data_IF_562040700433
#
_entry.id   IF_562040700433
#
_cell.length_a   1.000
_cell.length_b   1.000
_cell.length_c   1.000
_cell.angle_alpha   90.00
_cell.angle_beta   90.00
_cell.angle_gamma   90.00
#
_symmetry.space_group_name_H-M   'P 1'
#
loop_
_entity.id
_entity.type
_entity.pdbx_description
1 polymer ?
#
# COMPACT_ATOMS: atom_id res chain seq x y z
N UNK A 1 25.56 81.93 -94.05
CA UNK A 1 25.68 82.70 -92.71
C UNK A 1 26.17 81.65 -91.96
N UNK A 2 27.05 82.17 -91.09
CA UNK A 2 28.24 81.24 -90.58
C UNK A 2 27.64 80.54 -88.96
N UNK A 3 27.15 79.57 -89.16
CA UNK A 3 27.02 79.28 -87.61
C UNK A 3 28.02 78.45 -86.65
N UNK A 4 29.18 79.48 -87.09
CA UNK A 4 30.51 79.28 -86.30
C UNK A 4 30.73 80.69 -85.26
N UNK A 5 30.38 82.12 -85.84
CA UNK A 5 29.90 83.06 -85.30
C UNK A 5 29.26 83.74 -84.08
N UNK A 6 28.06 82.79 -84.03
CA UNK A 6 26.39 82.31 -82.88
C UNK A 6 27.28 82.18 -81.59
N UNK A 7 28.00 81.09 -82.01
CA UNK A 7 28.43 79.55 -80.87
C UNK A 7 29.48 80.34 -79.86
N UNK A 8 30.15 81.49 -80.13
CA UNK A 8 31.82 81.83 -79.78
C UNK A 8 31.21 83.25 -78.53
N UNK A 9 30.85 83.72 -78.01
CA UNK A 9 30.27 84.72 -77.70
C UNK A 9 29.46 84.25 -76.30
N UNK A 10 29.00 82.79 -76.23
CA UNK A 10 28.36 82.62 -74.90
C UNK A 10 28.74 81.73 -74.23
N UNK A 11 29.57 81.39 -73.07
CA UNK A 11 29.95 80.63 -72.55
C UNK A 11 28.74 79.25 -72.16
N UNK A 12 27.80 79.97 -71.78
CA UNK A 12 26.18 79.23 -72.00
C UNK A 12 25.90 78.61 -72.99
N UNK A 13 25.71 78.47 -74.56
CA UNK A 13 25.82 77.76 -75.44
C UNK A 13 26.80 76.59 -76.14
N UNK A 14 28.06 76.95 -75.59
CA UNK A 14 28.97 75.56 -75.84
C UNK A 14 28.43 74.29 -74.13
N UNK A 15 28.28 75.19 -73.26
CA UNK A 15 27.58 74.34 -72.29
C UNK A 15 26.44 73.73 -72.31
N UNK A 16 25.40 74.65 -72.87
CA UNK A 16 24.67 73.83 -73.16
C UNK A 16 24.65 72.55 -74.46
N UNK A 17 25.01 72.69 -75.66
CA UNK A 17 25.62 71.14 -76.24
C UNK A 17 26.36 70.10 -75.98
N UNK A 18 27.19 70.66 -74.70
CA UNK A 18 27.96 69.88 -73.55
C UNK A 18 27.10 68.98 -73.21
N UNK A 19 26.35 69.93 -72.58
CA UNK A 19 25.11 69.18 -71.27
C UNK A 19 23.89 68.19 -72.40
N UNK A 20 23.93 68.21 -73.55
CA UNK A 20 23.41 67.63 -74.24
C UNK A 20 23.90 66.59 -74.61
N UNK A 21 24.64 67.12 -75.23
CA UNK A 21 26.01 65.50 -75.13
C UNK A 21 25.79 64.38 -74.59
N UNK A 22 26.12 64.96 -72.85
CA UNK A 22 26.41 64.01 -72.06
C UNK A 22 25.01 63.25 -71.75
N UNK A 23 24.15 64.48 -72.02
CA UNK A 23 22.43 63.67 -71.81
C UNK A 23 22.52 62.34 -73.12
N UNK A 24 22.71 62.32 -73.88
CA UNK A 24 22.91 61.40 -74.87
C UNK A 24 23.49 60.28 -74.57
N UNK A 25 24.82 61.07 -74.39
CA UNK A 25 26.21 59.87 -74.29
C UNK A 25 25.73 58.57 -72.97
N UNK A 26 25.02 59.39 -72.13
CA UNK A 26 24.59 58.76 -70.50
C UNK A 26 23.44 58.21 -71.22
N UNK A 27 22.30 58.57 -71.81
CA UNK A 27 21.28 57.43 -72.07
C UNK A 27 21.94 56.89 -73.00
N UNK A 28 22.74 56.58 -73.80
CA UNK A 28 23.45 55.81 -74.62
C UNK A 28 23.67 53.94 -73.83
N UNK A 29 24.58 55.10 -72.92
CA UNK A 29 25.51 54.06 -71.94
C UNK A 29 24.18 53.03 -71.11
N UNK A 30 23.26 53.89 -70.60
CA UNK A 30 22.40 53.43 -70.31
C UNK A 30 21.42 52.88 -70.47
N UNK A 31 20.99 52.80 -71.91
CA UNK A 31 20.15 52.30 -72.73
C UNK A 31 20.72 50.94 -73.48
N UNK A 32 21.87 50.90 -74.11
CA UNK A 32 22.45 50.14 -75.28
C UNK A 32 23.24 49.66 -74.39
N UNK A 33 24.14 49.90 -73.59
CA UNK A 33 25.45 49.33 -73.33
C UNK A 33 24.72 48.48 -72.11
N UNK A 34 23.77 49.25 -71.43
CA UNK A 34 23.74 48.50 -69.89
C UNK A 34 24.10 48.09 -68.97
N UNK A 35 25.23 48.82 -68.55
CA UNK A 35 26.33 48.06 -67.28
C UNK A 35 25.71 46.56 -66.46
N UNK A 36 26.59 45.70 -66.19
CA UNK A 36 25.64 44.66 -65.36
C UNK A 36 26.14 45.80 -63.64
N UNK A 37 25.65 44.81 -62.71
CA UNK A 37 25.12 45.47 -61.73
C UNK A 37 25.25 44.47 -60.85
N UNK A 38 25.80 44.30 -59.21
CA UNK A 38 24.99 43.44 -58.09
C UNK A 38 24.68 44.09 -57.54
N UNK A 39 23.64 43.21 -56.80
CA UNK A 39 22.54 43.05 -55.83
C UNK A 39 22.12 42.37 -55.34
N UNK A 40 21.96 43.13 -54.18
CA UNK A 40 22.47 42.34 -52.52
C UNK A 40 20.36 42.23 -52.33
N UNK A 41 20.12 40.84 -52.27
CA UNK A 41 18.51 40.31 -51.89
C UNK A 41 18.39 40.04 -50.51
N UNK A 42 17.93 40.44 -49.55
CA UNK A 42 18.49 40.23 -48.10
C UNK A 42 17.35 39.32 -47.37
N UNK A 43 17.16 38.35 -46.24
CA UNK A 43 16.20 37.78 -46.08
C UNK A 43 15.26 36.81 -46.43
N UNK A 44 15.48 35.75 -47.48
CA UNK A 44 14.98 35.20 -48.86
C UNK A 44 14.63 34.45 -47.76
N UNK A 45 13.20 34.17 -47.41
CA UNK A 45 12.92 32.54 -46.51
C UNK A 45 13.67 31.53 -48.01
N UNK A 46 14.00 30.72 -46.91
CA UNK A 46 13.91 29.60 -47.78
C UNK A 46 13.21 28.45 -47.43
N UNK A 47 12.33 28.14 -48.53
CA UNK A 47 11.11 26.76 -48.23
C UNK A 47 11.97 26.10 -48.21
N UNK A 48 11.34 24.46 -47.77
CA UNK A 48 11.63 23.56 -47.56
C UNK A 48 11.02 22.43 -48.47
N UNK A 49 11.41 21.35 -49.01
CA UNK A 49 11.08 20.98 -50.36
C UNK A 49 11.45 19.10 -49.87
N UNK A 50 10.63 18.13 -50.46
CA UNK A 50 10.88 16.90 -50.13
C UNK A 50 10.09 16.80 -48.79
N UNK A 51 9.39 17.55 -48.40
CA UNK A 51 8.50 17.42 -47.36
C UNK A 51 7.55 15.84 -47.09
N UNK A 52 7.30 15.25 -48.36
CA UNK A 52 6.55 13.84 -48.64
C UNK A 52 7.56 13.11 -48.05
N UNK A 53 8.66 13.44 -48.44
CA UNK A 53 9.89 12.04 -47.58
C UNK A 53 9.94 12.11 -46.03
N UNK A 54 9.71 13.21 -45.34
CA UNK A 54 9.56 13.59 -44.22
C UNK A 54 8.47 13.06 -43.75
N UNK A 55 7.14 13.54 -44.06
CA UNK A 55 5.95 12.14 -43.24
C UNK A 55 6.15 11.31 -43.53
N UNK A 56 6.34 10.79 -45.01
CA UNK A 56 6.42 9.21 -44.81
C UNK A 56 7.25 8.53 -44.40
N UNK A 57 8.74 9.15 -44.32
CA UNK A 57 9.79 8.28 -43.11
C UNK A 57 9.43 9.00 -41.49
N UNK A 58 7.91 8.98 -41.08
CA UNK A 58 7.89 9.84 -39.79
C UNK A 58 8.98 10.66 -39.21
N UNK A 59 9.22 12.17 -39.76
CA UNK A 59 10.13 12.54 -39.06
C UNK A 59 9.70 14.11 -39.14
N UNK A 60 10.37 14.70 -38.34
CA UNK A 60 9.95 16.08 -38.20
C UNK A 60 10.86 16.82 -37.78
N UNK A 61 11.24 18.32 -38.28
CA UNK A 61 11.82 19.69 -38.64
C UNK A 61 11.57 19.79 -37.10
N UNK A 62 13.00 19.91 -36.17
CA UNK A 62 13.04 20.57 -35.25
C UNK A 62 13.38 22.18 -35.05
N UNK A 63 14.56 22.33 -35.74
CA UNK A 63 15.05 23.51 -36.34
C UNK A 63 15.77 23.38 -37.63
N UNK A 64 16.36 24.90 -38.11
CA UNK A 64 15.24 26.26 -38.08
C UNK A 64 14.18 26.15 -38.85
N UNK A 65 12.88 26.62 -38.12
CA UNK A 65 11.37 26.88 -38.71
C UNK A 65 11.55 27.48 -40.13
N UNK A 66 11.98 28.86 -39.82
CA UNK A 66 11.90 29.79 -40.82
C UNK A 66 13.61 30.17 -41.44
N UNK A 67 14.07 29.38 -41.75
CA UNK A 67 15.80 30.07 -42.38
C UNK A 67 15.42 30.89 -43.05
N UNK A 68 16.16 32.19 -43.11
CA UNK A 68 16.30 32.97 -44.02
C UNK A 68 18.15 32.93 -44.62
N UNK A 69 18.06 33.26 -46.20
CA UNK A 69 19.22 33.76 -47.41
C UNK A 69 19.61 34.98 -47.57
N UNK A 70 20.82 35.17 -47.73
CA UNK A 70 21.07 36.71 -48.89
C UNK A 70 21.58 36.29 -50.26
N UNK A 71 21.30 36.75 -51.29
CA UNK A 71 21.24 36.22 -52.01
C UNK A 71 22.18 37.57 -52.96
N UNK A 72 23.08 37.36 -53.52
CA UNK A 72 23.75 38.38 -54.54
C UNK A 72 23.49 37.65 -55.86
N UNK A 73 23.02 38.92 -56.53
CA UNK A 73 22.74 38.44 -58.20
C UNK A 73 23.01 39.48 -59.42
N UNK A 74 23.66 39.04 -60.17
CA UNK A 74 24.73 40.00 -61.02
C UNK A 74 23.99 39.77 -62.42
N UNK A 75 23.36 41.31 -62.75
CA UNK A 75 22.64 41.27 -64.05
C UNK A 75 22.45 42.85 -64.42
N UNK A 76 21.97 43.24 -65.68
CA UNK A 76 21.68 44.68 -66.34
C UNK A 76 20.76 44.98 -65.11
N UNK A 77 20.46 46.23 -65.31
CA UNK A 77 19.57 46.86 -64.39
C UNK A 77 18.37 46.69 -64.47
N UNK A 78 17.94 46.36 -66.29
CA UNK A 78 16.73 46.33 -66.85
C UNK A 78 16.16 44.75 -66.10
N UNK A 79 16.93 43.77 -66.02
CA UNK A 79 16.67 42.37 -65.68
C UNK A 79 16.67 42.26 -63.68
N UNK A 80 17.34 43.00 -63.52
CA UNK A 80 17.18 42.88 -61.94
C UNK A 80 16.02 43.65 -61.40
N UNK A 81 15.83 44.60 -62.37
CA UNK A 81 14.47 45.21 -61.82
C UNK A 81 13.02 44.85 -61.86
N UNK A 82 12.80 43.95 -63.00
CA UNK A 82 11.97 43.23 -63.28
C UNK A 82 12.13 42.07 -61.98
N UNK A 83 13.27 41.21 -61.18
CA UNK A 83 13.16 40.18 -60.37
C UNK A 83 12.64 41.02 -59.22
N UNK A 84 12.87 42.17 -58.34
CA UNK A 84 12.63 42.63 -57.33
C UNK A 84 11.02 43.18 -57.63
N UNK A 85 10.39 43.22 -58.92
CA UNK A 85 9.19 43.67 -59.01
C UNK A 85 8.06 42.41 -58.57
N UNK A 86 8.79 41.57 -59.05
CA UNK A 86 7.95 40.03 -59.02
C UNK A 86 8.07 39.77 -58.07
N UNK A 87 6.44 39.06 -57.33
CA UNK A 87 6.49 38.25 -56.24
C UNK A 87 7.32 37.16 -56.06
N UNK A 88 8.43 36.74 -55.19
CA UNK A 88 8.77 35.47 -55.58
C UNK A 88 9.49 35.55 -56.51
N UNK A 89 10.57 36.42 -57.10
CA UNK A 89 11.46 36.71 -58.22
C UNK A 89 12.98 35.85 -58.04
N UNK A 90 13.17 35.30 -56.65
CA UNK A 90 14.17 34.48 -55.89
C UNK A 90 13.47 33.22 -54.81
N UNK A 91 13.82 32.43 -55.30
CA UNK A 91 13.42 31.00 -54.94
C UNK A 91 14.20 30.44 -54.05
N UNK A 92 14.62 30.19 -52.63
CA UNK A 92 15.49 29.75 -51.97
C UNK A 92 15.36 28.45 -51.78
N UNK A 93 15.19 27.17 -51.66
CA UNK A 93 15.07 26.04 -51.46
C UNK A 93 15.71 25.06 -50.66
N UNK A 94 15.81 24.17 -49.94
CA UNK A 94 16.74 23.24 -49.26
C UNK A 94 15.92 21.80 -49.39
N UNK A 95 16.32 20.78 -50.09
CA UNK A 95 15.74 19.64 -50.13
C UNK A 95 15.74 18.47 -49.05
N UNK A 96 14.60 18.43 -48.24
CA UNK A 96 15.21 17.67 -47.24
C UNK A 96 14.86 15.86 -47.51
N UNK A 97 15.03 15.41 -48.94
CA UNK A 97 14.87 14.09 -49.26
C UNK A 97 16.19 13.07 -48.98
N UNK A 98 16.29 12.24 -47.87
CA UNK A 98 17.34 11.39 -47.30
C UNK A 98 17.54 12.11 -46.38
N UNK A 99 17.40 12.83 -45.70
CA UNK A 99 17.60 13.11 -43.87
C UNK A 99 17.44 12.27 -43.39
N UNK A 100 18.24 12.32 -42.26
CA UNK A 100 18.42 11.14 -40.74
C UNK A 100 17.74 11.71 -39.94
N UNK A 101 17.40 11.12 -38.86
CA UNK A 101 17.28 11.57 -37.54
C UNK A 101 19.20 12.35 -37.13
N UNK A 102 18.82 13.51 -36.40
CA UNK A 102 19.78 14.05 -35.73
C UNK A 102 20.30 15.66 -36.57
N UNK A 103 21.46 15.93 -36.72
CA UNK A 103 21.99 17.41 -37.60
C UNK A 103 22.18 16.36 -38.77
N UNK A 104 21.38 17.28 -40.24
CA UNK A 104 21.85 17.24 -41.32
C UNK A 104 22.71 18.10 -41.82
N UNK A 105 23.34 18.58 -42.54
CA UNK A 105 23.93 20.08 -43.45
C UNK A 105 23.87 19.72 -44.52
N UNK A 106 22.99 20.77 -44.83
CA UNK A 106 21.97 20.72 -46.22
C UNK A 106 22.30 21.77 -47.22
N UNK A 107 22.49 21.83 -48.68
CA UNK A 107 22.58 22.88 -49.33
C UNK A 107 21.35 23.45 -49.54
N UNK A 108 21.81 25.17 -49.59
CA UNK A 108 20.90 26.27 -50.00
C UNK A 108 20.80 25.65 -51.57
N UNK A 109 19.77 25.62 -52.72
CA UNK A 109 19.38 25.58 -53.58
C UNK A 109 19.18 27.45 -54.01
N UNK A 110 19.72 28.24 -55.09
CA UNK A 110 18.35 28.90 -55.30
C UNK A 110 18.38 29.44 -56.96
N UNK A 111 17.18 29.55 -57.30
CA UNK A 111 16.62 29.74 -58.64
C UNK A 111 15.69 30.98 -58.96
N UNK A 112 16.21 32.04 -60.34
CA UNK A 112 15.35 33.01 -60.63
C UNK A 112 14.15 32.69 -61.03
N UNK A 113 13.07 32.76 -60.83
CA UNK A 113 12.04 32.55 -61.73
C UNK A 113 11.74 33.00 -62.71
N UNK A 114 11.42 32.66 -63.78
CA UNK A 114 11.39 33.07 -65.30
C UNK A 114 12.36 33.80 -65.71
N UNK A 115 13.51 33.51 -66.01
CA UNK A 115 15.23 34.05 -65.73
C UNK A 115 14.93 34.37 -67.48
N UNK A 116 14.75 35.80 -67.63
CA UNK A 116 14.86 36.35 -69.00
C UNK A 116 16.28 37.08 -69.38
N UNK A 117 17.12 36.49 -70.24
CA UNK A 117 18.89 37.03 -70.59
C UNK A 117 19.76 36.77 -69.82
N UNK A 118 20.46 37.31 -69.21
CA UNK A 118 21.98 36.51 -68.46
C UNK A 118 22.45 37.06 -67.14
N UNK A 119 21.30 36.77 -66.19
CA UNK A 119 21.40 36.73 -64.80
C UNK A 119 22.05 35.37 -64.19
N UNK A 120 22.71 36.18 -63.19
CA UNK A 120 23.82 35.09 -62.95
C UNK A 120 24.11 35.22 -60.87
N UNK A 121 23.48 33.97 -60.46
CA UNK A 121 23.80 34.09 -58.91
C UNK A 121 25.27 34.09 -58.55
N UNK A 122 25.30 35.31 -58.14
CA UNK A 122 26.79 35.31 -57.14
C UNK A 122 27.63 34.58 -56.14
N UNK A 123 26.75 34.92 -55.31
CA UNK A 123 27.18 34.43 -53.72
C UNK A 123 25.23 34.30 -53.08
N UNK A 124 25.31 33.04 -52.19
CA UNK A 124 24.60 32.74 -51.21
C UNK A 124 24.75 32.69 -50.31
N UNK A 125 24.61 33.62 -49.02
CA UNK A 125 25.13 33.17 -47.55
C UNK A 125 23.94 33.17 -46.41
N UNK A 126 23.89 31.87 -46.07
CA UNK A 126 24.54 31.02 -45.61
C UNK A 126 24.25 30.43 -47.37
N UNK A 127 25.13 29.35 -47.81
CA UNK A 127 25.02 28.43 -48.61
C UNK A 127 25.04 27.03 -48.22
N UNK A 128 24.74 26.53 -47.17
CA UNK A 128 24.26 25.37 -46.08
C UNK A 128 23.66 26.38 -45.42
N UNK A 129 22.59 25.35 -44.10
CA UNK A 129 22.29 25.32 -42.98
C UNK A 129 22.63 23.73 -42.51
N UNK A 130 22.37 24.07 -41.07
CA UNK A 130 21.82 22.63 -39.97
C UNK A 130 20.78 22.27 -40.23
N UNK A 131 20.53 21.52 -40.60
CA UNK A 131 18.83 21.16 -39.94
C UNK A 131 18.68 19.62 -39.04
N UNK A 132 17.89 20.31 -37.97
CA UNK A 132 17.79 18.87 -36.98
C UNK A 132 16.39 18.32 -37.45
N UNK A 133 16.70 17.23 -37.50
CA UNK A 133 15.60 15.93 -37.53
C UNK A 133 15.25 15.58 -36.27
N UNK A 134 13.89 15.22 -36.37
CA UNK A 134 13.59 14.08 -34.77
C UNK A 134 12.49 13.13 -35.78
N UNK A 135 12.76 11.99 -34.94
CA UNK A 135 11.57 10.60 -35.14
C UNK A 135 10.69 11.22 -34.66
N UNK A 136 9.42 11.15 -35.76
CA UNK A 136 7.79 10.86 -35.06
C UNK A 136 7.57 9.90 -34.46
N UNK A 137 7.04 9.63 -32.95
CA UNK A 137 7.31 7.89 -32.53
C UNK A 137 5.90 8.46 -31.84
N UNK A 138 5.51 7.36 -31.74
CA UNK A 138 3.96 7.10 -30.92
C UNK A 138 4.65 5.78 -29.99
N UNK A 139 3.57 6.18 -29.00
CA UNK A 139 4.10 5.42 -27.37
C UNK A 139 3.11 5.54 -26.56
N UNK A 140 2.74 4.37 -25.78
CA UNK A 140 1.52 3.96 -24.76
C UNK A 140 2.21 4.69 -23.32
N UNK A 141 1.69 5.36 -22.74
CA UNK A 141 2.12 5.99 -21.75
C UNK A 141 0.93 5.70 -20.33
N UNK A 142 1.43 4.88 -19.35
CA UNK A 142 0.39 4.49 -18.55
C UNK A 142 -0.14 6.01 -17.47
N UNK A 143 -1.86 5.23 -17.36
CA UNK A 143 -1.91 6.90 -16.52
C UNK A 143 -1.86 6.71 -15.14
N UNK A 144 -1.15 7.44 -14.12
CA UNK A 144 -1.09 7.19 -12.81
C UNK A 144 -2.27 7.98 -12.54
N UNK A 145 -2.83 7.87 -11.14
CA UNK A 145 -3.76 9.25 -10.18
C UNK A 145 -3.80 8.87 -9.11
N UNK A 146 -3.15 10.40 -9.20
CA UNK A 146 -3.37 11.18 -7.58
C UNK A 146 -4.51 11.78 -7.09
N UNK A 147 -5.06 11.08 -6.59
CA UNK A 147 -6.27 12.32 -5.59
C UNK A 147 -5.87 13.04 -4.62
N UNK A 148 -6.89 14.65 -5.21
CA UNK A 148 -7.00 15.56 -4.23
C UNK A 148 -7.91 15.71 -3.47
N UNK A 149 -6.96 15.97 -1.72
CA UNK A 149 -8.12 16.21 -1.26
C UNK A 149 -8.08 15.00 0.04
N UNK A 150 -9.00 15.12 1.40
CA UNK A 150 -8.62 14.18 1.79
C UNK A 150 -10.33 13.76 2.67
N UNK A 151 -10.30 12.24 2.63
CA UNK A 151 -11.77 12.06 2.76
C UNK A 151 -12.43 12.44 4.20
N UNK A 152 -13.47 11.95 4.14
CA UNK A 152 -13.75 12.18 6.01
C UNK A 152 -13.37 11.29 6.51
N UNK A 153 -13.17 11.73 7.83
CA UNK A 153 -12.90 10.57 9.47
C UNK A 153 -14.23 9.40 9.33
N UNK A 154 -13.61 8.35 8.98
CA UNK A 154 -14.41 6.82 9.31
C UNK A 154 -14.74 6.53 7.54
N UNK A 155 -14.02 7.31 6.61
CA UNK A 155 -13.99 6.50 4.98
C UNK A 155 -12.78 6.28 4.54
N UNK A 156 -11.96 5.45 3.99
CA UNK A 156 -10.97 4.66 3.05
C UNK A 156 -11.35 4.74 1.82
N UNK A 157 -10.35 5.10 0.65
CA UNK A 157 -9.94 4.80 -0.46
C UNK A 157 -10.19 3.09 -0.96
N UNK A 158 -10.62 2.76 -1.75
CA UNK A 158 -10.65 1.43 -2.34
C UNK A 158 -9.52 1.40 -3.20
N UNK A 159 -9.50 0.33 -3.91
CA UNK A 159 -8.62 0.10 -5.51
C UNK A 159 -8.88 1.19 -6.57
N UNK A 160 -8.43 2.09 -6.74
CA UNK A 160 -8.96 2.90 -8.15
C UNK A 160 -8.70 2.46 -9.65
N UNK A 161 -9.27 2.63 -10.09
CA UNK A 161 -9.58 1.52 -11.64
C UNK A 161 -9.56 3.18 -12.39
N UNK A 162 -9.27 3.27 -13.68
CA UNK A 162 -8.96 4.32 -14.80
C UNK A 162 -9.19 3.17 -15.53
N UNK A 163 -11.02 3.26 -16.19
CA UNK A 163 -11.42 2.83 -17.46
C UNK A 163 -10.32 2.44 -18.51
N UNK A 164 -9.71 3.53 -19.15
CA UNK A 164 -8.72 3.05 -19.88
C UNK A 164 -7.46 3.54 -19.36
N UNK A 165 -6.52 2.68 -18.65
CA UNK A 165 -5.10 3.30 -18.61
C UNK A 165 -3.87 3.41 -18.53
N UNK A 166 -4.20 3.88 -20.19
CA UNK A 166 -3.12 4.32 -20.97
C UNK A 166 -4.01 5.19 -21.99
N UNK A 167 -2.67 6.56 -22.39
CA UNK A 167 -2.36 6.92 -23.08
C UNK A 167 -1.87 6.98 -24.27
N UNK A 168 -2.48 7.18 -25.58
CA UNK A 168 -1.21 7.35 -26.75
C UNK A 168 -1.04 8.48 -26.84
N UNK A 169 0.45 8.72 -27.03
CA UNK A 169 0.68 10.01 -27.35
C UNK A 169 2.30 9.88 -28.89
N UNK A 170 1.72 10.68 -29.85
CA UNK A 170 2.39 10.99 -30.97
C UNK A 170 2.82 12.08 -31.20
N UNK A 171 4.20 12.36 -30.88
CA UNK A 171 5.43 13.48 -31.01
C UNK A 171 6.87 12.98 -31.48
N UNK A 172 7.31 14.17 -31.86
CA UNK A 172 8.86 13.86 -31.73
C UNK A 172 9.39 13.14 -30.51
N UNK A 173 10.37 12.50 -30.75
CA UNK A 173 11.12 11.85 -29.62
C UNK A 173 11.88 12.10 -28.72
N UNK A 174 12.47 13.44 -29.07
CA UNK A 174 13.24 14.15 -28.21
C UNK A 174 11.98 14.67 -27.32
N UNK A 175 10.57 15.24 -27.66
CA UNK A 175 9.43 14.95 -26.57
C UNK A 175 9.25 14.55 -25.66
N UNK A 176 8.90 13.29 -26.22
CA UNK A 176 8.26 11.88 -25.38
C UNK A 176 9.34 11.50 -24.48
N UNK A 177 10.18 11.44 -24.80
CA UNK A 177 11.85 11.26 -23.61
C UNK A 177 11.95 12.23 -22.93
N UNK A 178 11.28 13.76 -22.57
CA UNK A 178 10.87 14.72 -21.93
C UNK A 178 10.18 14.39 -20.97
N UNK A 179 8.87 13.22 -21.26
CA UNK A 179 8.05 12.92 -20.25
C UNK A 179 8.18 11.81 -18.86
N UNK A 180 8.64 12.34 -18.04
CA UNK A 180 8.49 11.90 -16.64
C UNK A 180 7.32 11.09 -16.28
N UNK A 181 6.20 11.24 -16.44
CA UNK A 181 5.01 11.12 -15.81
C UNK A 181 3.73 11.56 -16.67
N UNK A 182 2.42 10.75 -16.32
CA UNK A 182 1.15 11.20 -17.14
C UNK A 182 0.14 10.91 -15.71
N UNK A 183 -0.12 12.17 -14.89
CA UNK A 183 -0.86 11.99 -14.31
C UNK A 183 -2.41 12.87 -14.35
N UNK A 184 -3.25 11.64 -13.31
CA UNK A 184 -4.56 12.64 -13.10
C UNK A 184 -4.61 13.24 -11.79
N UNK A 185 -5.41 14.25 -11.47
CA UNK A 185 -5.66 14.80 -10.30
C UNK A 185 -7.47 14.98 -10.14
N UNK A 186 -8.01 13.64 -9.49
CA UNK A 186 -9.45 13.68 -9.52
C UNK A 186 -9.70 14.56 -8.11
N UNK A 187 -10.69 14.95 -7.70
CA UNK A 187 -10.93 15.70 -6.34
C UNK A 187 -11.62 14.49 -5.52
N UNK A 188 -11.45 14.56 -4.26
CA UNK A 188 -11.79 13.36 -3.58
C UNK A 188 -12.89 13.79 -2.00
N UNK A 189 -12.51 15.31 -2.05
CA UNK A 189 -12.64 15.95 -1.01
C UNK A 189 -14.38 15.63 -0.35
N UNK A 190 -14.88 15.53 0.75
CA UNK A 190 -15.82 15.63 1.22
C UNK A 190 -16.95 14.05 0.26
N UNK A 191 -16.30 13.42 -0.15
CA UNK A 191 -16.80 11.88 -1.14
C UNK A 191 -16.76 11.10 0.10
N UNK A 192 -18.45 10.55 -0.01
CA UNK A 192 -18.19 9.12 0.90
C UNK A 192 -18.87 7.82 0.29
N UNK A 193 -19.42 7.97 -0.72
CA UNK A 193 -19.81 7.02 -2.08
C UNK A 193 -19.00 6.80 -3.02
N UNK A 194 -18.54 5.48 -3.79
CA UNK A 194 -17.62 5.50 -4.92
C UNK A 194 -18.97 5.78 -5.81
N UNK A 195 -17.64 6.76 -6.86
CA UNK A 195 -17.95 7.79 -7.86
C UNK A 195 -17.10 7.32 -9.16
N UNK A 196 -17.84 8.24 -10.37
CA UNK A 196 -16.94 8.01 -11.39
C UNK A 196 -16.85 9.97 -11.73
N UNK A 197 -15.51 9.97 -12.69
CA UNK A 197 -15.01 11.34 -12.48
C UNK A 197 -14.42 11.04 -14.00
N UNK A 198 -14.33 12.18 -14.94
CA UNK A 198 -14.02 12.48 -15.86
C UNK A 198 -12.85 13.51 -15.44
N UNK A 199 -11.27 13.19 -15.73
CA UNK A 199 -10.10 13.75 -15.21
C UNK A 199 -9.64 14.21 -16.74
N UNK A 200 -9.01 15.80 -16.45
CA UNK A 200 -7.62 15.86 -17.64
C UNK A 200 -6.49 15.34 -17.16
N UNK A 201 -5.83 14.88 -18.47
CA UNK A 201 -4.76 14.35 -18.47
C UNK A 201 -4.14 15.12 -18.89
N UNK A 202 -2.77 15.05 -17.34
CA UNK A 202 -1.79 16.00 -17.58
C UNK A 202 0.01 15.46 -17.65
N UNK A 203 0.65 15.99 -18.90
CA UNK A 203 2.01 15.51 -19.11
C UNK A 203 3.30 15.91 -17.86
N UNK A 204 3.76 15.21 -17.09
CA UNK A 204 4.78 16.11 -17.01
C UNK A 204 6.30 15.76 -17.15
N UNK A 205 7.26 16.52 -17.11
CA UNK A 205 8.61 16.23 -17.60
C UNK A 205 9.30 15.68 -15.73
N UNK A 206 10.29 15.46 -16.11
CA UNK A 206 11.58 14.22 -15.11
C UNK A 206 11.69 15.37 -14.11
N UNK A 207 11.17 16.68 -14.18
CA UNK A 207 11.27 17.67 -13.04
C UNK A 207 10.00 18.13 -12.69
N UNK A 208 8.66 18.02 -12.98
CA UNK A 208 7.27 17.70 -12.32
C UNK A 208 6.74 19.07 -13.31
N UNK A 209 7.36 19.52 -14.66
CA UNK A 209 6.80 20.81 -14.99
C UNK A 209 5.81 19.80 -16.30
N UNK A 210 4.28 20.56 -15.90
CA UNK A 210 3.86 20.48 -17.57
C UNK A 210 4.08 20.60 -18.26
N UNK A 211 4.43 19.92 -19.53
CA UNK A 211 4.32 19.56 -20.98
C UNK A 211 3.54 20.05 -21.84
N UNK A 212 2.67 21.24 -22.01
CA UNK A 212 1.91 21.90 -23.15
C UNK A 212 2.10 21.67 -24.26
N UNK A 213 0.80 21.49 -24.91
CA UNK A 213 0.72 21.47 -26.50
C UNK A 213 1.01 19.87 -27.58
N UNK A 214 0.88 18.98 -26.44
CA UNK A 214 1.12 17.12 -26.60
C UNK A 214 0.09 17.19 -27.11
N UNK A 215 0.24 16.06 -28.59
CA UNK A 215 -1.26 15.44 -28.93
C UNK A 215 -1.33 14.29 -28.65
N UNK A 216 -2.66 13.83 -27.92
CA UNK A 216 -2.66 12.47 -27.24
C UNK A 216 -4.08 11.97 -28.81
N UNK A 217 -4.69 10.92 -27.88
CA UNK A 217 -5.83 10.15 -28.23
C UNK A 217 -6.77 10.50 -27.93
N UNK A 218 -6.33 10.68 -26.26
CA UNK A 218 -7.66 11.12 -25.60
C UNK A 218 -7.01 12.11 -24.52
N UNK A 219 -7.96 12.88 -24.02
CA UNK A 219 -7.48 14.30 -23.62
C UNK A 219 -8.07 14.23 -21.80
N UNK A 220 -8.82 13.47 -21.71
CA UNK A 220 -9.13 13.12 -20.61
C UNK A 220 -9.59 11.42 -19.96
N UNK A 221 -9.20 11.15 -18.54
CA UNK A 221 -9.17 9.57 -18.38
C UNK A 221 -10.57 9.88 -17.46
N UNK A 222 -11.40 8.71 -17.69
CA UNK A 222 -12.24 8.16 -16.83
C UNK A 222 -11.98 6.98 -16.04
N UNK A 223 -12.30 7.91 -14.50
CA UNK A 223 -11.94 6.99 -13.25
C UNK A 223 -12.95 6.29 -12.57
N UNK A 224 -12.74 5.53 -12.63
CA UNK A 224 -13.75 4.81 -10.80
C UNK A 224 -12.87 5.13 -9.63
N UNK A 225 -13.37 5.77 -8.79
CA UNK A 225 -12.89 6.06 -7.48
C UNK A 225 -13.94 5.72 -6.43
N UNK A 226 -13.80 4.20 -5.63
CA UNK A 226 -14.27 3.45 -4.89
C UNK A 226 -13.75 4.30 -3.70
N UNK A 227 -14.78 4.22 -2.52
CA UNK A 227 -14.73 4.79 -1.27
C UNK A 227 -15.48 3.91 -0.72
N UNK A 228 -15.04 3.45 0.68
CA UNK A 228 -15.47 2.31 1.63
C UNK A 228 -15.71 3.43 3.01
N UNK A 229 -16.41 2.82 3.56
CA UNK A 229 -16.48 2.87 5.01
C UNK A 229 -16.38 2.33 5.88
N UNK A 230 -15.75 3.00 7.17
CA UNK A 230 -14.88 2.16 8.23
C UNK A 230 -15.88 1.96 8.90
N UNK A 231 -16.05 0.69 9.51
CA UNK A 231 -16.46 0.47 11.22
C UNK A 231 -15.50 -1.07 11.64
N UNK A 232 -15.62 -0.15 13.34
CA UNK A 232 -15.31 -1.50 14.25
C UNK A 232 -16.42 -2.40 14.59
N UNK A 233 -16.25 -3.27 14.60
CA UNK A 233 -17.47 -4.25 15.10
C UNK A 233 -16.95 -5.58 15.53
N UNK A 234 -17.84 -6.12 17.05
CA UNK A 234 -17.15 -7.28 17.35
C UNK A 234 -17.13 -8.62 17.23
N UNK A 235 -16.47 -9.54 17.51
CA UNK A 235 -16.38 -10.62 16.54
C UNK A 235 -16.89 -11.68 17.63
N UNK A 236 -18.04 -12.76 16.80
CA UNK A 236 -18.37 -13.56 17.53
C UNK A 236 -17.86 -15.03 17.20
N UNK A 237 -17.55 -15.64 18.02
CA UNK A 237 -17.20 -17.39 17.99
C UNK A 237 -18.37 -18.13 17.76
N UNK A 238 -18.33 -18.35 16.40
CA UNK A 238 -19.09 -19.45 16.09
C UNK A 238 -18.78 -21.00 16.12
N UNK A 239 -19.14 -21.21 17.50
CA UNK A 239 -18.87 -23.10 18.16
C UNK A 239 -19.81 -23.93 18.15
N UNK A 240 -19.43 -25.21 17.32
CA UNK A 240 -20.74 -25.81 16.55
C UNK A 240 -19.77 -27.38 17.54
N UNK A 241 -20.86 -28.31 17.76
CA UNK A 241 -20.25 -30.07 18.19
C UNK A 241 -20.58 -29.97 19.71
N UNK A 242 -19.92 -31.02 20.22
CA UNK A 242 -20.12 -31.30 21.80
C UNK A 242 -18.63 -31.88 22.25
N UNK A 243 -18.16 -31.90 23.43
CA UNK A 243 -17.11 -32.41 24.31
C UNK A 243 -17.93 -33.29 25.33
N UNK A 244 -16.81 -34.37 25.80
CA UNK A 244 -17.18 -35.21 26.99
C UNK A 244 -18.03 -34.74 27.94
N UNK A 245 -18.61 -35.58 28.54
CA UNK A 245 -19.54 -35.11 29.92
C UNK A 245 -18.79 -34.70 31.31
N UNK A 246 -17.85 -34.88 31.31
CA UNK A 246 -17.22 -34.15 32.12
C UNK A 246 -15.81 -33.11 31.63
N UNK A 247 -16.00 -32.92 30.72
CA UNK A 247 -15.35 -31.68 29.65
C UNK A 247 -16.06 -30.55 29.82
N UNK A 248 -15.03 -29.11 29.51
CA UNK A 248 -16.22 -28.09 29.71
C UNK A 248 -15.21 -27.13 28.81
N UNK A 249 -15.83 -26.08 28.21
CA UNK A 249 -14.74 -25.24 27.34
C UNK A 249 -15.98 -23.84 27.71
N UNK A 250 -14.86 -23.12 28.30
CA UNK A 250 -15.80 -21.58 29.37
C UNK A 250 -14.70 -20.54 28.06
N UNK A 251 -15.21 -19.32 28.34
CA UNK A 251 -14.41 -17.94 28.24
C UNK A 251 -14.32 -17.88 27.04
N UNK A 252 -14.80 -18.56 26.11
CA UNK A 252 -14.14 -18.66 24.27
C UNK A 252 -14.91 -17.03 24.36
N UNK A 253 -13.83 -16.26 23.49
CA UNK A 253 -13.28 -15.41 23.18
C UNK A 253 -12.50 -14.79 21.64
N UNK A 254 -12.70 -14.41 20.93
CA UNK A 254 -11.53 -14.03 19.66
C UNK A 254 -10.68 -12.61 20.32
N UNK A 255 -9.38 -12.71 20.12
CA UNK A 255 -8.34 -11.55 20.16
C UNK A 255 -7.67 -11.90 18.94
N UNK A 256 -8.00 -10.27 18.14
CA UNK A 256 -8.72 -8.91 19.37
C UNK A 256 -10.25 -8.83 18.87
N UNK A 257 -10.69 -8.56 20.04
CA UNK A 257 -12.36 -8.88 20.58
C UNK A 257 -13.18 -8.02 19.11
N UNK A 258 -12.44 -6.83 18.64
CA UNK A 258 -13.36 -6.18 17.61
C UNK A 258 -12.09 -6.10 16.55
N UNK A 259 -12.82 -5.90 15.24
CA UNK A 259 -12.00 -5.74 13.96
C UNK A 259 -12.73 -4.56 12.88
N UNK A 260 -11.56 -3.83 12.64
CA UNK A 260 -12.21 -3.16 11.33
C UNK A 260 -12.55 -3.46 10.33
N UNK A 261 -13.63 -3.26 9.25
CA UNK A 261 -14.12 -3.61 8.11
C UNK A 261 -14.46 -2.59 7.51
N UNK A 262 -14.40 -2.36 6.58
CA UNK A 262 -14.48 -1.75 5.13
C UNK A 262 -15.83 -2.55 4.21
N UNK A 263 -16.25 -1.66 3.49
CA UNK A 263 -17.21 -1.98 2.50
C UNK A 263 -18.15 -0.81 1.54
N UNK A 264 -18.94 -0.51 1.07
CA UNK A 264 -20.05 0.45 0.87
C UNK A 264 -20.58 0.86 2.34
N UNK A 265 -21.58 2.00 1.83
CA UNK A 265 -22.16 2.51 3.06
C UNK A 265 -22.92 1.96 3.74
N UNK A 266 -23.83 1.29 2.63
CA UNK A 266 -25.00 0.61 2.66
C UNK A 266 -24.77 -0.73 3.25
N UNK A 267 -24.16 -1.24 3.12
CA UNK A 267 -23.42 -2.96 3.88
C UNK A 267 -22.95 -2.41 4.91
N UNK A 268 -22.17 -1.50 5.06
CA UNK A 268 -21.45 -1.67 6.47
C UNK A 268 -22.21 -1.04 7.79
N UNK A 269 -23.48 -0.18 7.25
CA UNK A 269 -23.84 0.33 8.15
C UNK A 269 -25.52 -0.90 8.58
N UNK A 270 -25.54 -1.84 7.95
CA UNK A 270 -26.50 -3.14 8.37
C UNK A 270 -25.76 -4.25 9.41
N UNK A 271 -24.41 -3.99 9.38
CA UNK A 271 -23.47 -4.79 10.22
C UNK A 271 -23.00 -4.58 11.62
N UNK A 272 -23.53 -5.07 12.13
CA UNK A 272 -23.18 -4.97 13.94
C UNK A 272 -22.13 -6.10 14.50
N UNK A 273 -22.09 -7.08 14.36
CA UNK A 273 -20.81 -8.12 14.01
C UNK A 273 -20.36 -8.87 12.85
N UNK A 274 -18.70 -9.43 13.01
CA UNK A 274 -18.68 -10.57 12.36
C UNK A 274 -18.69 -11.63 13.10
N UNK A 275 -19.21 -12.98 12.16
CA UNK A 275 -19.06 -14.38 13.30
C UNK A 275 -17.49 -14.83 12.58
N UNK A 276 -16.99 -15.38 13.18
CA UNK A 276 -15.92 -16.60 12.70
C UNK A 276 -16.23 -17.55 12.31
N UNK A 277 -15.15 -18.41 11.12
CA UNK A 277 -15.36 -19.63 10.26
C UNK A 277 -16.72 -20.30 11.77
N UNK A 278 -16.57 -21.72 11.70
CA UNK A 278 -17.08 -22.81 12.37
C UNK A 278 -16.06 -23.53 13.25
N UNK A 279 -15.96 -23.07 14.22
CA UNK A 279 -15.23 -23.78 15.33
C UNK A 279 -15.79 -25.16 16.13
N UNK A 280 -15.32 -26.38 15.78
CA UNK A 280 -15.84 -27.73 16.73
C UNK A 280 -15.24 -27.57 17.74
N UNK A 281 -15.82 -27.57 18.77
CA UNK A 281 -15.55 -27.92 20.04
C UNK A 281 -14.21 -28.91 20.13
N UNK A 282 -14.22 -30.09 19.63
CA UNK A 282 -13.27 -31.34 19.80
C UNK A 282 -12.19 -30.85 19.39
N UNK A 283 -11.81 -30.02 18.33
CA UNK A 283 -10.19 -29.68 18.11
C UNK A 283 -9.87 -28.85 18.97
N UNK A 284 -10.49 -28.05 19.81
CA UNK A 284 -10.13 -27.15 21.11
C UNK A 284 -9.31 -28.13 22.43
N UNK A 285 -9.61 -29.53 22.34
CA UNK A 285 -9.20 -30.19 23.38
C UNK A 285 -8.35 -30.76 23.16
N UNK A 286 -6.82 -30.00 24.12
CA UNK A 286 -5.69 -30.18 24.24
C UNK A 286 -4.92 -28.99 23.18
N UNK A 287 -5.51 -28.57 22.57
CA UNK A 287 -4.62 -27.17 22.02
C UNK A 287 -4.69 -26.13 22.30
N UNK A 288 -3.03 -25.47 22.71
CA UNK A 288 -2.77 -24.52 23.57
C UNK A 288 -2.84 -22.80 22.78
N UNK A 289 -3.48 -23.14 21.21
CA UNK A 289 -3.86 -21.83 20.65
C UNK A 289 -4.49 -22.35 19.36
N UNK A 290 -5.49 -22.04 18.83
CA UNK A 290 -6.42 -21.97 17.48
C UNK A 290 -6.18 -20.70 16.93
N UNK A 291 -6.13 -20.42 15.85
CA UNK A 291 -6.34 -19.87 14.52
C UNK A 291 -7.53 -19.88 13.95
N UNK A 292 -8.41 -18.59 13.89
CA UNK A 292 -9.50 -18.55 13.14
C UNK A 292 -10.06 -17.52 12.25
N UNK A 293 -10.59 -17.93 11.48
CA UNK A 293 -11.01 -17.12 10.22
C UNK A 293 -12.08 -16.52 10.38
N UNK A 294 -12.24 -15.00 9.71
CA UNK A 294 -13.71 -14.68 9.98
C UNK A 294 -14.49 -14.92 8.97
N UNK A 295 -15.32 -15.14 8.91
CA UNK A 295 -16.97 -15.05 7.91
C UNK A 295 -17.31 -13.69 7.27
N UNK A 296 -16.78 -13.06 6.81
CA UNK A 296 -16.97 -11.65 6.47
C UNK A 296 -18.06 -12.22 4.98
N UNK A 297 -19.28 -10.87 5.22
CA UNK A 297 -20.39 -10.57 3.74
C UNK A 297 -19.70 -10.39 2.74
N UNK A 298 -20.71 -10.60 1.98
CA UNK A 298 -20.36 -10.14 0.21
C UNK A 298 -20.09 -8.40 0.47
N UNK A 299 -18.89 -8.20 -0.53
CA UNK A 299 -18.62 -7.04 -0.59
C UNK A 299 -18.12 -6.03 0.76
N UNK A 300 -17.50 -6.83 1.76
CA UNK A 300 -16.71 -6.17 3.01
C UNK A 300 -15.61 -7.38 3.14
N UNK A 301 -14.71 -6.31 3.22
CA UNK A 301 -13.08 -6.40 3.28
C UNK A 301 -12.61 -6.16 5.07
N UNK A 302 -11.48 -6.80 5.21
CA UNK A 302 -10.69 -6.25 6.31
C UNK A 302 -9.86 -5.06 6.07
N UNK A 303 -9.94 -3.89 6.97
CA UNK A 303 -9.53 -2.63 6.64
C UNK A 303 -8.00 -3.12 6.64
N UNK A 304 -7.25 -3.46 7.67
CA UNK A 304 -5.90 -4.34 7.60
C UNK A 304 -6.02 -5.98 7.51
N UNK A 305 -5.41 -6.23 6.46
CA UNK A 305 -5.64 -7.77 6.07
C UNK A 305 -4.64 -8.85 7.10
N UNK A 306 -3.59 -7.84 7.45
CA UNK A 306 -2.57 -8.47 8.30
C UNK A 306 -2.86 -8.73 9.91
N UNK A 307 -3.93 -8.64 10.30
CA UNK A 307 -4.62 -8.61 11.96
C UNK A 307 -4.69 -10.94 12.02
N UNK A 308 -3.81 -11.56 12.39
CA UNK A 308 -4.14 -12.73 12.89
C UNK A 308 -5.25 -12.57 14.37
N UNK A 309 -6.38 -13.26 14.14
CA UNK A 309 -6.92 -13.77 15.17
C UNK A 309 -7.33 -15.50 15.55
N UNK A 310 -6.96 -14.50 17.01
CA UNK A 310 -6.87 -16.30 17.90
C UNK A 310 -7.64 -16.26 18.65
N UNK A 311 -8.14 -17.47 18.87
CA UNK A 311 -9.43 -17.85 20.16
C UNK A 311 -8.57 -18.38 21.21
N UNK A 312 -9.19 -17.18 22.23
CA UNK A 312 -8.94 -17.77 23.56
C UNK A 312 -10.00 -18.43 24.37
N UNK A 313 -9.99 -19.17 25.10
CA UNK A 313 -10.40 -20.46 25.79
C UNK A 313 -10.04 -20.96 26.79
N UNK A 314 -11.09 -21.20 27.79
CA UNK A 314 -10.58 -22.26 29.25
C UNK A 314 -11.07 -23.87 28.67
N UNK A 315 -10.52 -24.64 28.89
CA UNK A 315 -10.55 -26.14 28.98
C UNK A 315 -10.18 -26.35 30.33
N UNK A 316 -11.67 -27.21 30.83
CA UNK A 316 -11.49 -27.71 32.54
C UNK A 316 -12.13 -29.25 31.79
N UNK A 317 -11.57 -30.21 32.34
CA UNK A 317 -11.73 -31.41 32.63
C UNK A 317 -11.88 -31.93 33.67
N UNK A 318 -12.79 -32.71 34.02
CA UNK A 318 -13.17 -33.05 35.22
C UNK A 318 -13.04 -34.60 35.61
N UNK A 319 -12.18 -35.02 36.60
CA UNK A 319 -11.50 -36.52 36.60
C UNK A 319 -11.88 -37.02 37.90
N UNK A 320 -11.95 -38.61 38.14
CA UNK A 320 -11.91 -39.20 39.44
C UNK A 320 -10.86 -39.82 39.31
N UNK A 321 -10.73 -39.61 40.67
CA UNK A 321 -9.53 -40.04 41.31
C UNK A 321 -9.53 -40.73 42.79
N UNK A 322 -9.21 -42.12 43.08
CA UNK A 322 -8.90 -43.09 43.92
C UNK A 322 -8.08 -42.59 45.15
N UNK A 323 -8.47 -42.04 45.92
CA UNK A 323 -6.58 -41.76 47.10
C UNK A 323 -7.00 -42.35 48.02
N UNK A 324 -5.79 -42.99 48.72
CA UNK A 324 -6.00 -43.58 49.78
C UNK A 324 -5.67 -43.03 51.13
N UNK A 325 -6.24 -42.71 52.20
CA UNK A 325 -5.80 -41.78 53.08
C UNK A 325 -5.27 -42.50 54.64
N UNK A 326 -4.16 -42.09 55.12
CA UNK A 326 -4.00 -43.06 56.05
C UNK A 326 -4.43 -42.97 57.46
N UNK A 327 -4.25 -43.38 58.27
CA UNK A 327 -5.31 -43.50 59.09
C UNK A 327 -4.50 -42.43 59.94
N UNK A 328 -3.57 -42.12 59.86
CA UNK A 328 -2.64 -40.97 60.79
C UNK A 328 -3.20 -39.75 60.26
N UNK A 329 -3.88 -39.42 58.93
CA UNK A 329 -5.05 -38.04 58.95
C UNK A 329 -6.57 -38.27 59.84
N UNK A 330 -6.58 -39.22 60.32
CA UNK A 330 -7.66 -39.59 61.16
C UNK A 330 -7.92 -38.54 62.04
N UNK A 331 -9.02 -38.33 62.76
CA UNK A 331 -8.84 -36.85 63.97
C UNK A 331 -10.36 -37.39 64.28
N UNK A 332 -10.76 -36.94 66.13
CA UNK A 332 -12.15 -37.00 66.18
C UNK A 332 -12.40 -34.91 66.15
N UNK A 333 -13.83 -35.24 65.52
CA UNK A 333 -14.38 -33.71 65.78
C UNK A 333 -15.59 -33.88 67.24
N UNK A 334 -15.04 -32.50 67.55
CA UNK A 334 -16.47 -32.20 69.07
C UNK A 334 -16.16 -32.97 69.86
N UNK A 335 -14.80 -32.89 70.53
CA UNK A 335 -13.79 -33.78 71.65
C UNK A 335 -14.65 -33.00 72.88
N UNK A 336 -15.18 -33.83 73.83
CA UNK A 336 -15.63 -33.65 75.23
C UNK A 336 -14.34 -33.08 76.04
N UNK A 337 -13.81 -31.99 76.87
CA UNK A 337 -12.35 -32.02 77.58
C UNK A 337 -12.33 -33.48 78.88
N UNK A 338 -13.42 -33.86 79.10
CA UNK A 338 -13.83 -34.86 80.57
C UNK A 338 -13.51 -36.22 79.87
N UNK A 339 -13.59 -36.63 78.71
CA UNK A 339 -13.61 -37.85 78.23
C UNK A 339 -11.84 -38.21 77.37
N UNK A 340 -11.36 -39.56 77.09
CA UNK A 340 -10.45 -39.50 76.21
C UNK A 340 -11.36 -40.28 75.15
N UNK A 341 -10.35 -40.19 74.54
CA UNK A 341 -10.90 -40.66 72.65
C UNK A 341 -10.10 -41.72 71.99
N UNK A 342 -10.08 -42.85 71.28
CA UNK A 342 -9.33 -43.52 70.88
C UNK A 342 -9.87 -43.95 69.82
N UNK A 343 -9.24 -43.86 68.34
CA UNK A 343 -9.91 -44.58 66.91
C UNK A 343 -9.30 -46.01 66.87
N UNK A 344 -10.23 -46.93 67.40
CA UNK A 344 -10.16 -48.28 67.55
C UNK A 344 -10.52 -48.80 65.86
N UNK A 345 -10.23 -48.67 65.03
CA UNK A 345 -10.72 -49.50 63.51
C UNK A 345 -9.63 -50.23 63.44
N UNK A 346 -10.06 -51.42 62.77
CA UNK A 346 -9.23 -52.38 61.81
C UNK A 346 -8.56 -52.11 60.97
N UNK A 347 -8.69 -50.57 60.16
CA UNK A 347 -8.47 -50.39 58.91
C UNK A 347 -7.45 -49.12 59.10
N UNK A 348 -6.31 -49.07 58.60
CA UNK A 348 -4.83 -48.54 58.29
C UNK A 348 -5.05 -47.42 57.85
N UNK A 349 -5.74 -47.70 56.88
CA UNK A 349 -6.61 -46.26 56.01
C UNK A 349 -7.51 -46.68 55.67
N UNK A 350 -8.15 -45.52 54.63
CA UNK A 350 -9.48 -45.55 53.61
C UNK A 350 -9.36 -44.73 52.79
N UNK A 351 -10.44 -45.66 51.63
CA UNK A 351 -9.86 -45.34 50.15
C UNK A 351 -11.31 -43.97 49.96
N UNK A 352 -10.91 -43.25 49.45
CA UNK A 352 -11.71 -42.47 49.13
C UNK A 352 -11.67 -42.01 47.62
N UNK A 353 -13.01 -42.03 46.72
CA UNK A 353 -13.06 -41.91 45.20
C UNK A 353 -13.51 -40.18 45.53
N UNK A 354 -12.58 -39.55 44.99
CA UNK A 354 -12.63 -37.90 44.96
C UNK A 354 -12.76 -37.40 43.23
N UNK A 355 -13.87 -36.30 43.23
CA UNK A 355 -13.99 -35.86 41.56
C UNK A 355 -13.80 -34.29 41.59
N UNK A 356 -13.31 -34.08 40.31
CA UNK A 356 -12.69 -32.47 40.48
C UNK A 356 -12.29 -32.06 39.26
N UNK A 357 -11.53 -31.15 39.09
CA UNK A 357 -10.35 -30.29 37.87
C UNK A 357 -9.39 -31.23 38.00
N UNK A 358 -9.03 -32.24 36.44
CA UNK A 358 -7.89 -32.43 37.01
C UNK A 358 -6.83 -31.69 37.02
N UNK A 359 -6.14 -31.10 36.60
CA UNK A 359 -5.12 -29.45 37.57
C UNK A 359 -5.41 -29.26 38.65
N UNK A 360 -5.94 -29.84 39.32
CA UNK A 360 -6.33 -30.28 41.09
C UNK A 360 -6.22 -31.01 41.33
N UNK A 361 -7.05 -32.54 41.57
CA UNK A 361 -7.23 -33.90 41.53
C UNK A 361 -5.81 -34.57 41.33
N UNK A 362 -5.22 -34.26 40.43
CA UNK A 362 -3.65 -34.97 39.91
C UNK A 362 -3.00 -34.66 41.15
N UNK A 363 -2.95 -33.44 41.90
CA UNK A 363 -1.77 -33.05 42.68
C UNK A 363 -2.13 -33.62 44.26
N UNK A 364 -3.60 -33.97 44.67
CA UNK A 364 -3.83 -34.36 45.58
C UNK A 364 -3.35 -36.08 46.39
N UNK A 365 -2.91 -35.90 47.18
CA UNK A 365 -2.31 -36.65 47.94
C UNK A 365 -3.45 -37.46 49.23
N UNK A 366 -3.31 -38.65 49.81
CA UNK A 366 -3.79 -39.09 51.18
C UNK A 366 -3.19 -38.10 51.93
N UNK A 367 -2.25 -37.66 51.95
CA UNK A 367 -1.89 -36.26 53.03
C UNK A 367 -2.65 -35.25 53.06
N UNK A 368 -3.06 -34.87 52.06
CA UNK A 368 -3.93 -33.59 51.77
C UNK A 368 -5.44 -33.66 52.42
N UNK A 369 -5.46 -34.76 52.50
CA UNK A 369 -7.03 -35.33 53.06
C UNK A 369 -7.35 -36.02 54.58
N UNK A 370 -7.80 -34.61 54.98
CA UNK A 370 -7.96 -35.19 56.82
C UNK A 370 -9.42 -36.00 56.77
N UNK A 371 -9.83 -36.66 57.65
CA UNK A 371 -10.86 -37.41 58.16
C UNK A 371 -11.16 -37.16 59.36
N UNK A 372 -12.51 -36.66 59.66
CA UNK A 372 -13.66 -36.79 60.87
C UNK A 372 -13.86 -37.85 61.25
N UNK A 373 -14.35 -38.00 62.80
CA UNK A 373 -15.35 -38.92 63.26
C UNK A 373 -16.17 -38.44 64.21
N UNK A 374 -17.10 -37.39 63.94
CA UNK A 374 -17.89 -36.59 64.71
C UNK A 374 -18.37 -37.21 65.59
N UNK A 375 -18.63 -36.78 67.53
CA UNK A 375 -18.60 -37.35 68.54
C UNK A 375 -19.41 -36.51 69.97
N UNK A 376 -19.85 -35.48 69.16
CA UNK A 376 -21.07 -34.71 69.72
C UNK A 376 -21.87 -34.82 70.33
N UNK A 377 -21.68 -35.20 71.55
CA UNK A 377 -23.20 -35.61 72.50
C UNK A 377 -23.04 -37.06 72.78
N UNK A 378 -21.71 -38.01 72.71
CA UNK A 378 -21.52 -39.11 73.15
C UNK A 378 -20.88 -39.32 74.35
N UNK A 379 -21.30 -40.67 75.32
CA UNK A 379 -20.77 -40.55 76.19
C UNK A 379 -19.83 -41.50 76.38
N UNK A 380 -19.03 -42.31 76.88
CA UNK A 380 -18.45 -43.34 77.34
C UNK A 380 -18.72 -44.66 76.73
N UNK A 381 -18.15 -45.77 75.82
CA UNK A 381 -18.40 -46.67 74.91
C UNK A 381 -18.00 -46.60 73.74
N UNK A 382 -18.18 -48.06 73.36
CA UNK A 382 -17.64 -48.12 71.75
C UNK A 382 -18.40 -48.32 71.12
N UNK A 383 -18.04 -47.05 69.70
CA UNK A 383 -19.38 -47.03 68.68
C UNK A 383 -18.58 -46.86 67.51
N UNK A 384 -19.43 -47.44 66.39
CA UNK A 384 -19.19 -47.58 65.23
C UNK A 384 -19.46 -46.22 64.79
N UNK A 385 -19.38 -45.26 63.55
CA UNK A 385 -19.77 -44.23 63.45
C UNK A 385 -19.27 -43.94 62.18
N UNK A 386 -19.94 -43.42 61.32
CA UNK A 386 -19.76 -42.54 59.77
C UNK A 386 -18.61 -41.55 59.81
N UNK A 387 -17.55 -41.86 59.11
CA UNK A 387 -16.40 -41.00 59.22
C UNK A 387 -16.81 -39.96 58.42
N UNK A 388 -16.35 -38.50 57.68
CA UNK A 388 -16.65 -37.15 57.38
C UNK A 388 -15.11 -37.18 56.59
N UNK A 389 -14.89 -36.49 54.97
CA UNK A 389 -13.60 -35.77 55.12
C UNK A 389 -14.10 -34.28 55.03
N UNK A 390 -12.91 -33.62 55.32
CA UNK A 390 -12.78 -32.32 55.63
C UNK A 390 -13.57 -31.17 53.65
N UNK A 391 -14.20 -30.38 53.65
CA UNK A 391 -14.41 -29.91 52.83
C UNK A 391 -13.03 -29.14 51.52
N UNK A 392 -13.02 -29.87 50.76
CA UNK A 392 -11.57 -29.34 49.78
C UNK A 392 -12.61 -28.59 48.62
N UNK A 393 -12.19 -27.29 48.43
CA UNK A 393 -12.58 -26.50 47.57
C UNK A 393 -12.40 -26.84 45.95
N UNK A 394 -13.65 -26.90 45.25
CA UNK A 394 -13.86 -27.57 43.59
C UNK A 394 -13.41 -29.23 44.17
N UNK A 395 -13.68 -30.09 45.31
CA UNK A 395 -13.89 -31.56 44.96
C UNK A 395 -14.57 -31.62 45.44
N UNK A 396 -15.51 -32.78 44.61
CA UNK A 396 -16.68 -33.78 45.34
C UNK A 396 -16.38 -35.29 45.84
N UNK A 397 -16.55 -35.34 46.81
CA UNK A 397 -16.05 -36.86 47.38
C UNK A 397 -17.80 -37.80 46.93
N UNK A 398 -16.83 -38.71 46.20
CA UNK A 398 -18.40 -39.61 45.08
C UNK A 398 -18.06 -40.74 46.02
N UNK A 399 -17.33 -41.40 46.90
CA UNK A 399 -17.25 -42.92 47.19
C UNK A 399 -16.20 -42.73 48.19
N UNK A 400 -16.50 -43.34 49.62
CA UNK A 400 -15.75 -43.87 50.37
C UNK A 400 -15.77 -45.07 51.22
N UNK A 401 -14.50 -45.90 51.29
CA UNK A 401 -14.60 -47.38 52.12
C UNK A 401 -13.58 -47.60 52.87
N UNK A 402 -13.48 -47.92 53.96
CA UNK A 402 -15.00 -48.01 54.89
C UNK A 402 -15.51 -46.57 55.13
N UNK A 403 -17.02 -46.70 55.02
CA UNK A 403 -17.68 -45.68 55.27
C UNK A 403 -17.48 -45.16 56.92
N UNK A 404 -17.86 -46.30 57.58
CA UNK A 404 -17.84 -46.04 59.06
C UNK A 404 -16.48 -46.79 59.78
N UNK A 405 -16.04 -46.18 60.82
CA UNK A 405 -14.70 -46.26 61.66
C UNK A 405 -15.46 -46.72 63.26
N UNK A 406 -14.52 -47.37 63.85
CA UNK A 406 -14.81 -47.66 65.61
C UNK A 406 -14.43 -46.03 66.54
N UNK A 407 -14.54 -45.94 67.11
CA UNK A 407 -14.52 -45.54 68.10
C UNK A 407 -14.47 -45.48 69.56
N UNK A 408 -13.32 -45.68 70.53
CA UNK A 408 -13.84 -45.78 72.13
C UNK A 408 -13.61 -44.48 72.65
N UNK A 409 -14.77 -44.50 73.30
CA UNK A 409 -14.66 -43.30 74.52
C UNK A 409 -14.86 -43.75 75.60
N UNK A 410 -13.73 -42.95 76.89
CA UNK A 410 -13.18 -43.36 77.96
C UNK A 410 -13.38 -42.00 78.80
N UNK A 411 -13.58 -42.30 80.29
CA UNK A 411 -13.99 -41.34 81.16
C UNK A 411 -12.22 -41.24 81.47
N UNK A 412 -11.73 -40.02 81.80
CA UNK A 412 -10.53 -39.51 82.05
C UNK A 412 -10.03 -40.16 83.52
N UNK A 413 -11.01 -39.81 84.24
CA UNK A 413 -11.42 -40.58 85.80
C UNK A 413 -10.94 -41.97 86.16
N UNK A 414 -10.87 -42.84 85.08
CA UNK A 414 -11.04 -43.95 85.57
C UNK A 414 -9.06 -44.98 84.83
N UNK A 415 -9.14 -44.03 84.08
CA UNK A 415 -7.15 -43.92 83.36
C UNK A 415 -6.20 -44.20 84.52
N UNK A 416 -6.48 -43.18 85.36
CA UNK A 416 -5.42 -42.73 86.42
C UNK A 416 -5.29 -44.16 87.66
N UNK A 417 -6.48 -44.60 88.01
CA UNK A 417 -6.19 -45.89 88.74
C UNK A 417 -5.42 -47.08 88.41
N UNK A 418 -4.95 -47.67 87.19
CA UNK A 418 -4.88 -48.80 86.57
C UNK A 418 -3.29 -49.16 86.47
N UNK A 419 -2.36 -48.02 86.17
CA UNK A 419 -0.76 -48.10 86.47
C UNK A 419 -0.46 -48.05 87.81
N UNK A 420 -0.95 -48.32 89.09
CA UNK A 420 -0.14 -48.16 90.14
C UNK A 420 -0.26 -49.31 90.96
N UNK A 421 -0.24 -50.61 90.44
CA UNK A 421 -0.53 -52.33 90.86
C UNK A 421 0.77 -53.23 90.10
N UNK A 422 1.99 -52.88 91.20
CA UNK A 422 2.94 -54.07 90.84
C UNK A 422 3.18 -54.00 92.36
N UNK A 423 3.60 -55.11 93.31
CA UNK A 423 4.27 -55.07 94.27
C UNK A 423 5.54 -55.14 94.42
N UNK A 424 6.52 -54.70 94.89
CA UNK A 424 7.63 -54.89 95.20
C UNK A 424 7.70 -55.72 97.00
N UNK A 425 7.78 -56.95 96.74
CA UNK A 425 8.40 -57.71 98.41
C UNK A 425 9.65 -57.29 98.43
N UNK A 426 9.90 -57.27 99.88
CA UNK A 426 11.19 -57.18 100.66
C UNK A 426 12.13 -58.09 100.89
N UNK A 427 13.19 -58.56 101.34
CA UNK A 427 13.92 -57.90 102.53
C UNK A 427 15.15 -58.58 102.42
N UNK A 428 16.32 -57.86 102.72
CA UNK A 428 17.67 -58.47 102.73
C UNK A 428 18.73 -57.58 103.52
N UNK A 429 18.42 -57.14 104.73
CA UNK A 429 19.07 -56.34 105.64
C UNK A 429 20.93 -57.52 105.35
N UNK A 430 22.08 -56.85 105.82
CA UNK A 430 22.95 -57.34 106.44
C UNK A 430 24.41 -55.88 105.95
N UNK A 431 24.62 -55.56 107.62
CA UNK A 431 26.03 -55.16 107.62
C UNK A 431 27.24 -55.44 106.96
N UNK A 432 28.18 -54.59 106.86
CA UNK A 432 28.80 -53.92 107.89
C UNK A 432 30.32 -53.79 107.13
N UNK A 433 30.67 -52.60 107.49
CA UNK A 433 32.03 -51.74 107.47
C UNK A 433 33.14 -51.02 106.17
N UNK A 434 33.18 -49.42 106.48
CA UNK A 434 34.00 -49.24 105.99
C UNK A 434 35.52 -49.73 106.06
N UNK A 435 36.37 -48.90 104.85
CA UNK A 435 37.58 -47.75 105.41
C UNK A 435 37.14 -47.29 104.06
#
# INVERSE_FOLDING_TARGET
MDLRERLSKNKLSIKLVSLIMAVFLWSYVMGVVNPVRHIDYRGVEVQFTGTEYINREGLSILSPQNPKVNVRVEGTMSELSNISTRENGIVAEVNLSGVRPGENVVNISVTIKEQTGRVRIINVEPSQIVVNIDEIVTENLEISVEPLGNLPEGYTLGNVRVIDNYVRVTAPKTVLNQIGEVVVFPVISDKTETFMINSPIIFLDKNENEIQNLSSNIETADIEIPIYKLKSVPIRPLVTGSIGQDEKITNIRVAPENVIIRGSTKIIDSISYIETEEIVLKDLVGAETHEVNLKLPEGVTLHDPGVDFKLEYEYINNVQKSITVPKENFYIKNENSNLEYTINTEFDSINVIIYGESSLIDGLTGEDIRTFIDVKGLSSGEYVLESSIDSIEGVALREKNPNSLSVIIKNKEEVQNNEAGAPQEGEGSTNNDGN
#
